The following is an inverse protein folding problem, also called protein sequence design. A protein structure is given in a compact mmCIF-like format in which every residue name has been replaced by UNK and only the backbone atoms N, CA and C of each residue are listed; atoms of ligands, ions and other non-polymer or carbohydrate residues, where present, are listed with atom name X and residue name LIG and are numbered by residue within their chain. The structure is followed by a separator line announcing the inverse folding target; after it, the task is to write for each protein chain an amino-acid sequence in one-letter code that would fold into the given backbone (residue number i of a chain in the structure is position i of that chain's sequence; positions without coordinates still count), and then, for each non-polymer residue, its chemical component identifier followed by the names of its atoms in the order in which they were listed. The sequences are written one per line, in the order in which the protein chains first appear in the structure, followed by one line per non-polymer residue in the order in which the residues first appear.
data_IF_152390944713
#
_entry.id   IF_152390944713
#
_cell.length_a   1.000
_cell.length_b   1.000
_cell.length_c   1.000
_cell.angle_alpha   90.00
_cell.angle_beta   90.00
_cell.angle_gamma   90.00
#
_symmetry.space_group_name_H-M   'P 1'
#
loop_
_entity.id
_entity.type
_entity.pdbx_description
1 polymer ?
#
# COMPACT_ATOMS: atom_id res chain seq x y z
N UNK A 1 -1.73 -0.03 23.54
CA UNK A 1 -1.09 1.08 23.65
C UNK A 1 -1.28 2.07 24.50
N UNK A 2 -2.96 2.40 25.22
CA UNK A 2 -3.57 3.17 26.28
C UNK A 2 -3.08 3.00 27.97
N UNK A 3 -2.59 1.54 28.01
CA UNK A 3 -2.20 0.56 29.08
C UNK A 3 -0.69 0.74 29.45
N UNK A 4 -0.39 1.07 28.18
CA UNK A 4 1.40 1.83 28.34
C UNK A 4 2.01 3.19 28.26
N UNK A 5 1.18 3.55 28.14
CA UNK A 5 0.73 5.10 28.58
C UNK A 5 1.45 6.20 27.31
N UNK A 6 0.75 5.41 26.02
CA UNK A 6 1.26 5.66 24.72
C UNK A 6 -0.20 6.60 24.33
N UNK A 7 0.18 8.45 24.15
CA UNK A 7 -0.92 9.14 23.64
C UNK A 7 -0.95 8.47 22.00
N UNK A 8 -2.57 8.71 22.12
CA UNK A 8 -2.78 8.62 20.60
C UNK A 8 -3.79 9.82 19.90
N UNK A 9 -3.20 10.86 19.18
CA UNK A 9 -3.57 11.69 18.71
C UNK A 9 -4.41 11.43 17.13
N UNK A 10 -5.90 11.19 17.27
CA UNK A 10 -6.42 10.91 16.22
C UNK A 10 -6.85 11.95 14.81
N UNK A 11 -7.48 11.97 13.66
CA UNK A 11 -7.70 13.24 13.00
C UNK A 11 -6.14 14.09 12.68
N UNK A 12 -5.34 13.85 12.92
CA UNK A 12 -4.26 14.83 12.70
C UNK A 12 -2.92 14.22 12.04
N UNK A 13 -2.87 15.36 10.92
CA UNK A 13 -1.92 14.90 9.95
C UNK A 13 -0.19 15.48 9.98
N UNK A 14 0.18 14.89 9.87
CA UNK A 14 1.50 15.70 10.15
C UNK A 14 2.03 15.80 8.44
N UNK A 15 2.04 17.07 8.87
CA UNK A 15 2.31 17.96 7.11
C UNK A 15 3.81 17.93 6.75
N UNK A 16 5.08 18.55 7.83
CA UNK A 16 6.27 18.92 7.64
C UNK A 16 7.34 18.49 8.94
N UNK A 17 8.40 18.02 8.46
CA UNK A 17 9.78 17.94 9.48
C UNK A 17 9.97 19.46 10.08
N UNK A 18 10.48 19.49 11.38
CA UNK A 18 11.16 20.99 11.55
C UNK A 18 12.41 20.07 11.82
N UNK A 19 13.22 21.29 11.70
CA UNK A 19 14.76 20.60 11.60
C UNK A 19 15.57 21.96 11.81
N UNK A 20 16.75 21.74 13.14
CA UNK A 20 17.69 22.98 13.09
C UNK A 20 19.15 21.95 13.08
N UNK A 21 19.83 22.54 11.82
CA UNK A 21 20.68 22.06 11.37
C UNK A 21 21.00 20.34 11.15
N UNK A 22 20.19 19.88 10.42
CA UNK A 22 20.16 18.90 9.85
C UNK A 22 19.55 17.58 11.02
N UNK A 23 18.94 18.48 12.58
CA UNK A 23 18.77 17.71 13.38
C UNK A 23 16.83 17.71 13.43
N UNK A 24 16.11 16.68 13.66
CA UNK A 24 14.37 17.01 13.97
C UNK A 24 14.80 17.65 15.24
N UNK A 25 13.80 18.24 15.31
CA UNK A 25 13.05 18.86 16.94
C UNK A 25 11.71 18.81 16.72
N UNK A 26 11.00 18.50 15.73
CA UNK A 26 9.73 18.21 16.16
C UNK A 26 9.06 18.05 14.88
N UNK A 27 7.80 18.22 14.53
CA UNK A 27 6.74 18.17 13.49
C UNK A 27 5.37 19.02 13.55
N UNK A 28 5.17 19.65 12.22
CA UNK A 28 4.31 20.63 11.97
C UNK A 28 3.00 19.88 11.71
N UNK A 29 1.95 19.55 12.37
CA UNK A 29 0.38 19.11 12.00
C UNK A 29 -0.67 20.19 11.85
N UNK A 30 -1.51 19.86 10.96
CA UNK A 30 -2.98 20.23 10.75
C UNK A 30 -2.74 21.96 10.48
N UNK A 31 -3.25 22.76 11.73
CA UNK A 31 -3.03 24.12 11.82
C UNK A 31 -2.21 25.15 11.99
N UNK A 32 -0.65 24.54 11.56
CA UNK A 32 0.24 24.93 12.07
C UNK A 32 0.87 24.57 13.21
N UNK A 33 -0.01 23.65 13.94
CA UNK A 33 0.43 23.46 15.42
C UNK A 33 1.79 22.60 15.32
N UNK A 34 2.83 23.01 16.33
CA UNK A 34 4.27 22.28 16.66
C UNK A 34 3.96 21.15 17.85
N UNK A 35 4.35 20.23 17.17
CA UNK A 35 4.72 18.94 18.40
C UNK A 35 6.36 18.96 18.32
N UNK A 36 6.91 19.28 19.74
CA UNK A 36 8.15 19.22 19.45
C UNK A 36 8.75 17.81 19.83
N UNK A 37 9.57 17.07 19.32
CA UNK A 37 10.23 15.73 19.50
C UNK A 37 12.03 15.67 19.07
N UNK A 38 12.79 15.17 19.77
CA UNK A 38 13.80 14.38 19.55
C UNK A 38 14.17 13.70 18.90
N UNK A 39 12.92 12.51 18.16
CA UNK A 39 13.17 11.30 17.53
C UNK A 39 12.11 11.46 16.84
N UNK A 40 12.15 11.05 15.27
CA UNK A 40 10.32 11.33 14.80
C UNK A 40 11.13 9.68 14.13
N UNK A 41 9.73 8.65 14.03
CA UNK A 41 9.13 7.85 13.67
C UNK A 41 8.62 7.55 12.82
N UNK A 42 8.65 7.28 11.30
CA UNK A 42 7.97 8.01 10.28
C UNK A 42 7.50 6.35 9.80
N UNK A 43 6.51 6.05 9.60
CA UNK A 43 5.71 5.25 8.76
C UNK A 43 5.04 5.64 7.23
N UNK A 44 5.11 6.25 7.15
CA UNK A 44 4.98 6.90 5.26
C UNK A 44 5.71 6.22 4.69
N UNK A 45 5.44 5.90 3.52
CA UNK A 45 5.74 5.58 2.14
C UNK A 45 7.17 6.72 2.43
N UNK A 46 8.72 6.58 2.13
CA UNK A 46 9.63 7.02 1.99
C UNK A 46 9.89 8.05 0.55
N UNK A 47 9.72 7.39 -0.28
CA UNK A 47 9.16 8.21 -1.61
C UNK A 47 8.51 9.48 -1.05
N UNK A 48 7.35 9.55 -1.04
CA UNK A 48 6.66 10.32 -0.63
C UNK A 48 6.85 11.47 0.83
N UNK A 49 6.98 10.81 1.42
CA UNK A 49 7.95 11.47 2.89
C UNK A 49 8.80 12.56 2.28
N UNK A 50 10.20 12.21 1.50
CA UNK A 50 10.92 13.30 1.43
C UNK A 50 10.34 13.91 0.32
N UNK A 51 9.30 13.79 -0.72
CA UNK A 51 8.81 14.52 -1.38
C UNK A 51 7.82 16.25 -0.64
N UNK A 52 6.77 15.25 -0.15
CA UNK A 52 6.22 16.04 0.53
C UNK A 52 6.30 16.76 2.27
N UNK A 53 7.25 16.08 2.97
CA UNK A 53 7.42 16.73 4.51
C UNK A 53 8.62 17.29 4.59
N UNK A 54 9.26 17.43 3.51
CA UNK A 54 11.02 17.78 3.69
C UNK A 54 11.03 19.53 3.07
N UNK A 55 11.83 20.26 3.63
CA UNK A 55 12.46 21.10 3.31
C UNK A 55 12.78 21.46 1.60
N UNK A 56 12.58 22.24 1.05
CA UNK A 56 13.15 22.70 -0.58
C UNK A 56 14.33 22.35 -0.87
N UNK A 57 15.47 22.65 -0.03
CA UNK A 57 16.63 22.44 0.17
C UNK A 57 17.09 21.18 -0.15
N UNK A 58 16.27 19.92 0.60
CA UNK A 58 16.72 18.61 0.03
C UNK A 58 15.88 18.42 -1.19
N UNK A 59 14.58 18.56 -1.16
CA UNK A 59 13.90 18.77 -2.58
C UNK A 59 14.72 18.98 -3.80
N UNK A 60 15.26 19.87 -3.64
CA UNK A 60 16.15 20.35 -5.04
C UNK A 60 17.77 19.40 -4.79
N UNK A 61 18.25 18.26 -3.97
CA UNK A 61 19.46 17.76 -3.85
C UNK A 61 19.54 17.21 -5.51
N UNK A 62 20.59 17.78 -5.85
CA UNK A 62 20.85 16.62 -7.25
C UNK A 62 20.77 15.25 -7.02
N UNK A 63 21.29 14.55 -5.35
CA UNK A 63 21.42 13.24 -5.44
C UNK A 63 20.03 12.32 -5.11
N UNK A 64 19.14 13.30 -4.42
CA UNK A 64 18.29 12.69 -4.03
C UNK A 64 16.99 12.50 -5.13
N UNK A 65 16.90 13.64 -6.45
CA UNK A 65 16.27 14.02 -7.42
C UNK A 65 16.87 12.88 -8.09
N UNK A 66 18.25 12.37 -8.33
CA UNK A 66 18.58 11.25 -9.07
C UNK A 66 18.61 9.66 -8.97
N UNK A 67 18.43 9.77 -7.22
CA UNK A 67 17.77 8.52 -6.14
C UNK A 67 16.58 8.46 -7.08
N UNK A 68 15.69 9.08 -7.22
CA UNK A 68 14.08 9.28 -6.89
C UNK A 68 13.64 8.76 -8.60
N UNK A 69 14.61 9.48 -9.22
CA UNK A 69 13.96 9.27 -10.63
C UNK A 69 14.87 8.11 -11.15
N UNK A 70 14.91 6.89 -10.55
CA UNK A 70 15.57 5.74 -10.80
C UNK A 70 15.09 4.58 -10.31
N UNK A 71 14.03 5.02 -9.55
CA UNK A 71 13.75 4.38 -8.33
C UNK A 71 12.15 3.71 -9.29
N UNK A 72 12.23 2.58 -9.31
CA UNK A 72 10.72 1.57 -9.86
C UNK A 72 10.26 1.31 -8.76
N UNK A 73 9.22 1.49 -8.91
CA UNK A 73 8.12 1.55 -8.09
C UNK A 73 7.39 0.35 -7.69
N UNK A 74 6.69 -0.25 -7.10
CA UNK A 74 5.78 -1.41 -7.25
C UNK A 74 4.77 -1.63 -8.04
N UNK A 75 3.85 -2.28 -8.26
CA UNK A 75 2.38 -2.66 -9.02
C UNK A 75 1.45 -1.85 -8.08
N UNK A 76 0.42 -0.97 -8.19
CA UNK A 76 -0.61 -0.62 -7.76
C UNK A 76 -1.38 -1.58 -7.64
N UNK A 77 -2.70 -1.48 -6.66
CA UNK A 77 -3.82 -2.97 -6.72
C UNK A 77 -5.01 -2.36 -6.30
N UNK A 78 -5.83 -3.01 -7.35
CA UNK A 78 -7.06 -3.09 -7.34
C UNK A 78 -7.98 -3.98 -6.21
N UNK A 79 -8.31 -3.28 -5.03
CA UNK A 79 -9.17 -4.22 -4.35
C UNK A 79 -10.48 -3.97 -4.30
N UNK A 80 -11.28 -4.97 -4.11
CA UNK A 80 -12.76 -5.18 -4.45
C UNK A 80 -13.28 -5.89 -2.96
N UNK A 81 -13.92 -5.13 -2.14
CA UNK A 81 -14.77 -5.65 -0.99
C UNK A 81 -16.35 -5.97 -1.17
N UNK A 82 -16.67 -7.36 -1.02
CA UNK A 82 -17.66 -7.51 -1.03
C UNK A 82 -18.29 -8.72 -0.15
N UNK A 83 -19.61 -8.47 0.37
CA UNK A 83 -20.38 -9.46 1.15
C UNK A 83 -21.43 -9.80 0.34
N UNK A 84 -21.53 -11.47 0.17
CA UNK A 84 -22.79 -12.06 0.16
C UNK A 84 -23.79 -13.10 0.60
N UNK A 85 -24.57 -12.95 0.05
CA UNK A 85 -25.65 -13.11 0.57
C UNK A 85 -26.41 -14.97 0.87
N UNK A 86 -24.90 -15.83 0.53
CA UNK A 86 -24.84 -17.15 -0.25
C UNK A 86 -23.44 -17.26 0.30
N UNK A 87 -23.51 -18.56 0.79
CA UNK A 87 -22.16 -18.91 1.51
C UNK A 87 -21.48 -19.79 0.48
N UNK A 88 -20.44 -19.95 -0.13
CA UNK A 88 -19.54 -20.37 -1.01
C UNK A 88 -18.28 -21.12 -0.56
N UNK A 89 -19.05 -22.58 -0.24
CA UNK A 89 -17.88 -23.57 0.43
C UNK A 89 -16.78 -24.18 -0.24
N UNK A 90 -17.15 -23.97 -1.67
CA UNK A 90 -15.94 -24.28 -2.25
C UNK A 90 -14.73 -23.42 -2.59
N UNK A 91 -14.92 -22.06 -1.93
CA UNK A 91 -14.21 -20.87 -1.81
C UNK A 91 -13.01 -21.05 -0.64
N UNK A 92 -11.62 -21.65 -0.75
CA UNK A 92 -10.59 -21.62 0.29
C UNK A 92 -10.14 -20.17 0.98
N UNK A 93 -10.01 -20.30 2.21
CA UNK A 93 -9.78 -19.02 2.92
C UNK A 93 -8.94 -18.34 2.05
N UNK A 94 -7.89 -18.61 1.32
CA UNK A 94 -6.80 -18.04 0.25
C UNK A 94 -6.85 -19.05 -0.71
N UNK A 95 -7.66 -18.27 -2.09
CA UNK A 95 -7.15 -18.54 -3.17
C UNK A 95 -6.75 -17.91 -4.62
N UNK A 96 -5.53 -18.09 -5.03
CA UNK A 96 -5.06 -17.36 -6.00
C UNK A 96 -5.52 -18.15 -7.65
N UNK A 97 -6.06 -17.51 -8.20
CA UNK A 97 -5.81 -17.76 -9.93
C UNK A 97 -4.80 -16.60 -10.98
N UNK A 98 -4.67 -17.63 -11.58
CA UNK A 98 -3.18 -17.34 -12.43
C UNK A 98 -4.52 -16.84 -13.61
N UNK A 99 -4.11 -16.18 -14.74
CA UNK A 99 -4.63 -15.38 -15.90
C UNK A 99 -3.95 -16.47 -16.70
N UNK A 100 -4.57 -16.74 -18.23
CA UNK A 100 -3.68 -17.31 -18.97
C UNK A 100 -2.60 -17.30 -19.84
N UNK A 101 -2.74 -16.27 -19.63
CA UNK A 101 -0.94 -15.05 -20.47
C UNK A 101 -0.52 -14.29 -19.39
N UNK A 102 -0.12 -15.23 -18.18
CA UNK A 102 0.17 -14.59 -16.80
C UNK A 102 1.62 -13.52 -17.02
N UNK A 103 2.43 -13.93 -18.07
CA UNK A 103 3.34 -13.37 -18.26
C UNK A 103 3.32 -12.10 -18.95
N UNK A 104 2.83 -12.05 -20.08
CA UNK A 104 2.04 -10.80 -20.92
C UNK A 104 1.33 -9.49 -19.96
N UNK A 105 0.58 -9.99 -18.50
CA UNK A 105 -0.12 -9.55 -17.62
C UNK A 105 1.24 -8.93 -16.50
N UNK A 106 1.86 -9.72 -16.63
CA UNK A 106 3.33 -8.48 -15.81
C UNK A 106 3.76 -7.39 -16.77
N UNK A 107 3.86 -8.37 -17.92
CA UNK A 107 4.85 -6.93 -18.38
C UNK A 107 4.15 -5.90 -19.16
N UNK A 108 2.49 -6.42 -19.17
CA UNK A 108 1.67 -5.12 -19.20
C UNK A 108 1.65 -4.10 -18.00
N UNK A 109 1.54 -4.65 -16.64
CA UNK A 109 1.27 -4.00 -15.69
C UNK A 109 3.12 -3.21 -15.42
N UNK A 110 3.95 -3.89 -15.46
CA UNK A 110 5.11 -3.02 -15.03
C UNK A 110 5.69 -2.56 -16.91
N UNK A 111 5.75 -2.83 -17.30
CA UNK A 111 6.03 -2.53 -18.98
C UNK A 111 5.51 -1.12 -19.77
N UNK A 112 4.37 -2.07 -20.22
CA UNK A 112 3.67 -1.20 -20.99
C UNK A 112 2.74 -0.39 -20.22
N UNK A 113 2.24 -0.77 -18.46
CA UNK A 113 1.39 0.22 -18.44
C UNK A 113 0.12 0.54 -18.24
N UNK A 114 -0.46 -0.58 -18.97
CA UNK A 114 -1.91 -0.74 -19.41
C UNK A 114 -2.74 -2.05 -18.60
N UNK A 115 -4.06 -1.81 -18.91
CA UNK A 115 -5.09 -2.72 -18.23
C UNK A 115 -5.09 -3.95 -18.75
N UNK A 116 -5.08 -5.64 -18.84
CA UNK A 116 -5.33 -6.28 -19.38
C UNK A 116 -6.92 -6.92 -18.91
N UNK A 117 -7.31 -7.55 -19.55
CA UNK A 117 -8.33 -8.48 -19.27
C UNK A 117 -8.24 -9.80 -18.75
N UNK A 118 -7.37 -10.14 -18.95
CA UNK A 118 -6.57 -11.85 -18.86
C UNK A 118 -5.76 -11.65 -17.18
N UNK A 119 -6.43 -11.07 -16.06
CA UNK A 119 -6.36 -10.82 -14.83
C UNK A 119 -6.13 -12.06 -14.31
N UNK A 120 -4.82 -11.92 -13.17
CA UNK A 120 -4.65 -12.53 -12.30
C UNK A 120 -5.49 -11.79 -10.66
N UNK A 121 -5.68 -12.98 -10.18
CA UNK A 121 -5.94 -12.54 -9.06
C UNK A 121 -5.93 -13.11 -7.80
N UNK A 122 -5.75 -12.53 -6.62
CA UNK A 122 -5.78 -13.30 -5.36
C UNK A 122 -7.37 -12.78 -4.70
N UNK A 123 -7.71 -13.93 -4.16
CA UNK A 123 -9.13 -14.06 -3.53
C UNK A 123 -9.19 -14.63 -2.11
N UNK A 124 -9.41 -13.91 -0.90
CA UNK A 124 -9.43 -13.89 0.56
C UNK A 124 -10.90 -14.54 1.12
N UNK A 125 -11.16 -15.24 1.66
CA UNK A 125 -12.71 -15.56 2.65
C UNK A 125 -11.81 -15.60 3.79
N UNK A 126 -12.20 -14.44 4.55
CA UNK A 126 -11.81 -14.43 6.16
C UNK A 126 -12.88 -15.63 7.01
N UNK A 127 -14.38 -15.61 6.48
CA UNK A 127 -15.14 -16.07 6.96
C UNK A 127 -15.29 -17.57 6.61
N UNK A 128 -14.17 -18.36 5.83
CA UNK A 128 -13.91 -19.69 5.73
C UNK A 128 -13.77 -20.12 7.45
N UNK A 129 -12.76 -19.30 7.82
CA UNK A 129 -11.84 -19.71 9.22
C UNK A 129 -12.67 -19.06 10.89
N UNK A 130 -12.74 -17.39 10.00
CA UNK A 130 -13.77 -17.04 11.40
C UNK A 130 -15.37 -16.66 10.73
N UNK A 131 -16.50 -17.49 11.19
CA UNK A 131 -17.62 -17.24 11.19
C UNK A 131 -17.96 -15.48 11.82
N UNK A 132 -17.83 -15.56 12.50
CA UNK A 132 -17.79 -13.91 13.21
C UNK A 132 -17.66 -12.72 11.99
N UNK A 133 -17.27 -12.60 10.90
CA UNK A 133 -16.77 -12.02 10.13
C UNK A 133 -18.05 -11.86 8.83
N UNK A 134 -18.93 -12.71 9.10
CA UNK A 134 -20.01 -12.66 7.78
C UNK A 134 -21.42 -12.90 8.81
N UNK A 135 -22.78 -12.51 8.75
CA UNK A 135 -23.95 -12.71 9.72
C UNK A 135 -23.87 -14.10 8.42
N UNK A 136 -24.85 -15.25 9.45
CA UNK A 136 -25.45 -16.21 9.48
C UNK A 136 -25.70 -16.18 8.48
N UNK A 137 -25.17 -17.48 7.51
CA UNK A 137 -25.63 -17.70 6.01
C UNK A 137 -25.46 -17.16 4.70
N UNK A 138 -24.16 -15.93 5.45
CA UNK A 138 -23.42 -14.83 4.71
C UNK A 138 -22.02 -15.49 3.96
N UNK A 139 -21.33 -15.00 3.53
CA UNK A 139 -20.06 -14.76 3.14
C UNK A 139 -19.22 -13.43 2.78
N UNK A 140 -18.11 -12.90 3.56
CA UNK A 140 -17.43 -12.15 2.96
C UNK A 140 -16.08 -11.70 2.43
N UNK A 141 -15.60 -11.43 1.44
CA UNK A 141 -14.56 -11.76 0.66
C UNK A 141 -13.83 -10.19 0.18
N UNK A 142 -12.30 -10.30 0.08
CA UNK A 142 -11.62 -9.46 -1.17
C UNK A 142 -10.88 -10.11 -1.98
N UNK A 143 -10.83 -9.35 -3.29
CA UNK A 143 -10.01 -9.77 -4.14
C UNK A 143 -9.20 -8.41 -4.31
N UNK A 144 -7.87 -9.03 -4.40
CA UNK A 144 -7.03 -7.77 -5.30
C UNK A 144 -6.28 -8.35 -6.16
N UNK A 145 -6.45 -7.31 -7.06
CA UNK A 145 -6.05 -7.91 -8.35
C UNK A 145 -4.54 -6.64 -8.35
N UNK A 146 -3.51 -7.71 -8.88
CA UNK A 146 -2.24 -6.10 -9.37
C UNK A 146 -2.54 -5.59 -10.33
N UNK A 147 -2.52 -4.47 -10.92
CA UNK A 147 -2.53 -3.26 -12.05
C UNK A 147 -1.71 -2.47 -11.69
N UNK A 148 -1.18 -1.54 -13.19
CA UNK A 148 -0.22 -0.08 -13.46
C UNK A 148 -0.67 0.49 -12.06
N UNK A 149 0.50 0.81 -11.62
CA UNK A 149 0.77 1.98 -10.85
C UNK A 149 0.01 3.61 -11.34
N UNK A 150 0.27 4.43 -10.58
CA UNK A 150 -0.53 6.22 -11.34
C UNK A 150 0.46 6.99 -12.34
N UNK A 151 1.52 6.20 -12.41
CA UNK A 151 2.73 6.07 -13.43
C UNK A 151 1.63 5.95 -14.96
N UNK A 152 1.30 4.92 -14.49
CA UNK A 152 0.40 4.88 -16.47
C UNK A 152 -0.79 5.71 -16.92
N UNK A 153 -1.47 6.84 -16.27
CA UNK A 153 -2.36 7.69 -16.61
C UNK A 153 -3.60 7.19 -16.71
N UNK A 154 -4.03 5.73 -16.04
CA UNK A 154 -5.35 5.29 -16.52
C UNK A 154 -5.94 5.91 -15.47
N UNK A 155 -7.43 6.34 -15.88
CA UNK A 155 -8.77 6.89 -15.57
C UNK A 155 -9.36 5.98 -14.42
N UNK A 156 -9.27 5.93 -13.33
CA UNK A 156 -9.69 5.05 -12.32
C UNK A 156 -11.01 5.46 -12.13
N UNK A 157 -11.21 6.57 -12.36
CA UNK A 157 -13.06 7.08 -12.50
C UNK A 157 -14.47 6.43 -13.30
N UNK A 158 -13.19 6.33 -14.52
CA UNK A 158 -13.89 5.41 -15.61
C UNK A 158 -13.71 3.83 -15.33
N UNK A 159 -12.35 3.47 -15.63
CA UNK A 159 -12.45 2.06 -15.30
C UNK A 159 -12.09 1.22 -14.00
N UNK A 160 -12.54 1.81 -13.01
CA UNK A 160 -12.56 1.23 -11.89
C UNK A 160 -14.19 0.31 -11.66
N UNK A 161 -15.22 0.76 -12.50
CA UNK A 161 -16.10 -0.10 -12.39
C UNK A 161 -15.94 -1.07 -13.38
N UNK A 162 -15.97 -1.01 -14.58
CA UNK A 162 -14.81 -2.03 -15.38
C UNK A 162 -14.40 -2.79 -15.06
N UNK A 163 -13.01 -2.97 -13.93
CA UNK A 163 -12.15 -3.55 -13.74
C UNK A 163 -13.40 -4.42 -12.58
N UNK A 164 -13.91 -3.72 -11.55
CA UNK A 164 -14.91 -4.64 -10.87
C UNK A 164 -15.85 -5.32 -11.63
N UNK A 165 -16.75 -5.12 -12.93
CA UNK A 165 -16.71 -6.16 -13.71
C UNK A 165 -16.20 -7.21 -13.51
N UNK A 166 -14.98 -7.04 -14.43
CA UNK A 166 -14.47 -8.18 -15.12
C UNK A 166 -14.06 -8.94 -14.36
N UNK A 167 -13.70 -8.57 -13.19
CA UNK A 167 -13.15 -9.36 -11.59
C UNK A 167 -14.81 -10.03 -11.34
N UNK A 168 -16.03 -9.59 -11.48
CA UNK A 168 -17.07 -10.35 -10.73
C UNK A 168 -17.48 -11.38 -11.82
N UNK A 169 -17.30 -11.00 -13.42
CA UNK A 169 -17.25 -12.39 -14.54
C UNK A 169 -16.50 -13.18 -14.28
N UNK A 170 -15.24 -13.28 -14.03
CA UNK A 170 -13.92 -14.27 -13.61
C UNK A 170 -14.35 -15.09 -12.68
N UNK A 171 -15.16 -14.17 -11.52
CA UNK A 171 -15.08 -15.12 -10.07
C UNK A 171 -16.49 -15.82 -10.70
N UNK A 172 -17.27 -15.24 -10.90
CA UNK A 172 -18.57 -16.16 -11.33
C UNK A 172 -18.44 -17.16 -12.35
N UNK A 173 -17.86 -17.42 -13.33
CA UNK A 173 -16.76 -18.46 -14.48
C UNK A 173 -16.55 -19.14 -14.07
N UNK A 174 -15.38 -19.10 -12.73
CA UNK A 174 -14.54 -19.75 -12.50
C UNK A 174 -14.82 -20.36 -11.08
N UNK A 175 -15.59 -19.81 -10.30
CA UNK A 175 -15.31 -20.17 -8.74
C UNK A 175 -17.08 -19.85 -7.77
N UNK A 176 -16.94 -19.14 -8.12
CA UNK A 176 -18.52 -18.39 -7.79
C UNK A 176 -20.31 -18.05 -8.27
N UNK A 177 -20.37 -19.37 -8.89
CA UNK A 177 -21.62 -19.40 -9.50
C UNK A 177 -22.59 -18.69 -8.82
N UNK A 178 -23.70 -17.64 -9.92
CA UNK A 178 -24.72 -16.74 -9.63
C UNK A 178 -24.12 -15.66 -8.57
N UNK A 179 -22.75 -15.47 -8.57
CA UNK A 179 -21.87 -14.12 -7.65
C UNK A 179 -22.89 -13.01 -7.61
N UNK A 180 -23.01 -12.31 -8.73
CA UNK A 180 -23.62 -10.83 -9.11
C UNK A 180 -25.10 -10.72 -8.34
N UNK A 181 -25.97 -11.93 -8.18
CA UNK A 181 -26.82 -12.32 -7.88
C UNK A 181 -26.77 -12.02 -6.08
N UNK A 182 -25.84 -12.92 -5.95
CA UNK A 182 -25.90 -12.94 -4.22
C UNK A 182 -24.88 -11.82 -3.87
N UNK A 183 -24.10 -10.50 -4.24
CA UNK A 183 -23.70 -9.74 -4.00
C UNK A 183 -24.63 -8.71 -2.73
N UNK A 184 -24.40 -8.50 -1.75
CA UNK A 184 -25.49 -7.30 -1.01
C UNK A 184 -24.92 -6.32 -0.65
N UNK A 185 -23.57 -6.04 -0.81
CA UNK A 185 -22.65 -5.25 -0.19
C UNK A 185 -21.52 -4.92 -1.26
N UNK A 186 -20.80 -4.22 -1.75
CA UNK A 186 -19.40 -3.70 -2.22
C UNK A 186 -18.92 -2.95 -2.04
N UNK A 187 -17.31 -2.53 -2.15
CA UNK A 187 -16.63 -1.25 -2.73
C UNK A 187 -15.31 -1.77 -3.01
N UNK A 188 -14.41 -0.75 -3.71
CA UNK A 188 -13.75 -1.19 -3.96
C UNK A 188 -12.66 0.12 -4.21
N UNK A 189 -11.18 -0.09 -4.07
CA UNK A 189 -9.85 0.52 -3.98
C UNK A 189 -9.24 0.94 -4.71
N UNK A 190 -8.56 1.15 -5.91
CA UNK A 190 -7.66 1.99 -6.97
C UNK A 190 -6.52 2.23 -6.29
N UNK A 191 -5.17 2.45 -7.07
CA UNK A 191 -4.33 3.08 -7.23
C UNK A 191 -4.25 4.56 -6.67
N UNK A 192 -5.26 5.07 -6.92
CA UNK A 192 -5.36 6.27 -6.64
C UNK A 192 -6.17 6.70 -5.05
N UNK A 193 -6.62 5.89 -4.18
CA UNK A 193 -6.78 5.54 -3.33
C UNK A 193 -5.63 5.65 -2.58
N UNK A 194 -4.47 4.65 -2.85
CA UNK A 194 -3.28 4.57 -2.02
C UNK A 194 -2.72 5.90 -2.23
N UNK A 195 -2.65 6.52 -3.14
CA UNK A 195 -2.06 7.78 -3.37
C UNK A 195 -2.42 8.24 -3.02
N UNK A 196 -3.97 8.63 -2.52
CA UNK A 196 -4.28 10.03 -1.98
C UNK A 196 -4.68 9.94 -0.90
N UNK A 197 -4.74 8.75 -0.18
CA UNK A 197 -4.99 8.49 1.29
C UNK A 197 -4.52 7.81 1.97
N UNK A 198 -3.58 6.99 1.68
CA UNK A 198 -2.42 6.22 2.52
C UNK A 198 -1.01 7.11 2.10
N UNK A 199 -1.39 7.99 1.13
CA UNK A 199 0.31 8.67 1.07
C UNK A 199 1.81 7.95 0.16
N UNK A 200 0.61 6.95 -0.76
CA UNK A 200 1.86 5.97 -1.38
C UNK A 200 2.07 6.53 -2.60
N UNK A 201 3.85 6.34 -2.94
CA UNK A 201 4.08 7.18 -4.47
C UNK A 201 3.41 6.22 -5.28
N UNK A 202 2.59 7.61 -6.35
CA UNK A 202 2.27 6.65 -7.43
C UNK A 202 1.37 5.87 -7.11
N UNK A 203 0.59 5.64 -5.61
CA UNK A 203 -0.17 4.62 -5.68
C UNK A 203 0.38 3.23 -5.47
N UNK A 204 1.46 3.54 -5.38
CA UNK A 204 1.91 1.95 -5.22
C UNK A 204 1.76 1.19 -3.83
N UNK A 205 1.64 -0.24 -4.40
CA UNK A 205 0.88 -1.12 -3.25
C UNK A 205 1.45 -1.65 -2.16
N UNK A 206 2.69 -1.38 -2.43
CA UNK A 206 4.35 -2.14 -1.48
C UNK A 206 5.55 -1.18 -1.70
N UNK A 207 5.24 0.32 -2.38
CA UNK A 207 6.34 1.14 -2.13
C UNK A 207 7.57 1.05 -3.50
N UNK A 208 8.57 1.03 -3.41
CA UNK A 208 9.47 0.89 -4.52
C UNK A 208 10.08 -0.80 -4.27
N UNK A 209 9.94 -1.38 -5.77
CA UNK A 209 10.36 -2.82 -6.22
C UNK A 209 10.91 -3.23 -5.52
N UNK A 210 10.78 -4.58 -5.39
CA UNK A 210 11.80 -5.97 -4.32
C UNK A 210 12.92 -5.70 -5.38
N UNK A 211 13.93 -4.99 -6.28
CA UNK A 211 14.70 -5.18 -7.35
C UNK A 211 16.18 -5.50 -6.81
N UNK A 212 17.28 -6.57 -6.98
CA UNK A 212 18.08 -6.56 -6.40
C UNK A 212 19.21 -4.85 -6.15
N UNK A 213 18.94 -4.05 -6.71
CA UNK A 213 19.38 -2.60 -6.72
C UNK A 213 18.74 -1.77 -6.15
N UNK A 214 16.93 -2.18 -5.61
CA UNK A 214 16.29 -1.52 -4.47
C UNK A 214 16.07 -2.16 -3.54
N UNK A 215 16.87 -3.68 -3.06
CA UNK A 215 17.03 -4.72 -1.94
C UNK A 215 17.84 -4.33 -1.15
N UNK A 216 17.72 -4.84 0.19
CA UNK A 216 18.32 -5.25 1.32
C UNK A 216 19.67 -3.52 1.09
N UNK A 217 20.49 -4.02 1.12
CA UNK A 217 21.54 -2.14 1.74
C UNK A 217 20.85 -1.31 0.80
N UNK A 218 20.37 -1.76 -0.51
CA UNK A 218 20.19 -0.35 -1.23
C UNK A 218 18.62 0.25 -1.51
N UNK A 219 17.90 -0.82 -0.64
CA UNK A 219 16.35 0.19 0.38
C UNK A 219 16.75 1.21 1.06
N UNK A 220 15.80 1.93 0.71
CA UNK A 220 15.74 3.07 1.97
C UNK A 220 16.06 2.23 3.67
N UNK A 221 16.73 3.18 4.31
CA UNK A 221 17.48 2.71 5.52
C UNK A 221 16.19 3.22 6.46
N UNK A 222 16.22 2.18 7.57
CA UNK A 222 15.90 2.62 9.28
C UNK A 222 15.99 3.79 9.58
N UNK A 223 17.24 4.47 9.54
CA UNK A 223 17.85 5.34 10.30
C UNK A 223 18.12 6.59 8.55
N UNK A 224 16.89 7.61 8.94
CA UNK A 224 17.42 8.48 7.44
C UNK A 224 19.18 9.32 7.13
N UNK A 225 19.57 8.98 6.34
CA UNK A 225 21.16 9.64 5.76
C UNK A 225 20.79 11.32 5.80
N UNK A 226 19.47 11.39 5.64
CA UNK A 226 19.71 13.01 5.65
C UNK A 226 19.51 14.02 6.73
N UNK A 227 18.71 13.35 8.00
CA UNK A 227 18.27 13.82 8.94
C UNK A 227 18.61 13.35 10.31
N UNK A 228 19.73 13.53 11.07
CA UNK A 228 19.47 12.81 12.28
C UNK A 228 18.25 12.94 13.77
N UNK A 229 17.69 12.24 14.23
CA UNK A 229 16.98 11.57 14.71
C UNK A 229 15.36 11.73 13.50
N UNK A 230 15.92 10.88 12.77
CA UNK A 230 14.61 10.46 11.53
C UNK A 230 14.91 8.69 11.42
N UNK A 231 13.97 8.31 11.37
CA UNK A 231 13.98 6.97 11.35
C UNK A 231 13.13 6.59 10.77
N UNK A 232 12.98 5.43 9.67
CA UNK A 232 11.64 5.10 9.04
C UNK A 232 10.89 3.11 9.33
N UNK A 233 9.98 2.79 9.87
CA UNK A 233 9.39 1.99 9.68
C UNK A 233 8.53 1.46 8.53
N UNK A 234 8.04 0.33 8.10
CA UNK A 234 7.21 -0.08 7.18
C UNK A 234 7.82 -0.92 5.89
N UNK A 235 6.44 -0.57 5.06
CA UNK A 235 6.47 -1.52 3.37
C UNK A 235 8.10 -0.58 2.88
N UNK A 236 8.19 0.71 2.86
CA UNK A 236 9.01 1.01 2.02
C UNK A 236 10.53 0.80 2.62
N UNK A 237 10.56 0.57 3.62
CA UNK A 237 11.80 0.45 4.39
C UNK A 237 12.52 -0.60 4.44
N UNK A 238 13.89 -1.05 5.04
CA UNK A 238 14.30 -2.47 5.08
C UNK A 238 13.57 -3.27 6.21
N UNK A 239 13.25 -4.32 6.35
CA UNK A 239 13.54 -5.24 5.62
C UNK A 239 12.65 -5.49 4.40
N UNK A 240 11.38 -4.67 4.37
CA UNK A 240 10.39 -4.32 3.06
C UNK A 240 8.96 -4.72 3.00
N UNK A 241 8.31 -5.01 2.18
CA UNK A 241 7.05 -5.05 2.19
C UNK A 241 6.55 -6.78 2.93
N UNK A 242 5.40 -6.76 2.99
CA UNK A 242 4.86 -8.03 3.53
C UNK A 242 4.87 -8.16 5.22
N UNK A 243 3.41 -8.26 6.11
CA UNK A 243 3.41 -8.34 7.48
C UNK A 243 4.83 -8.47 8.31
N UNK A 244 5.19 -9.74 8.22
CA UNK A 244 6.33 -9.83 8.82
C UNK A 244 7.90 -9.42 8.50
N UNK A 245 7.80 -8.66 7.27
CA UNK A 245 8.77 -7.68 6.94
C UNK A 245 8.42 -5.96 7.57
N UNK A 246 7.42 -5.83 7.80
CA UNK A 246 6.93 -4.64 8.47
C UNK A 246 7.20 -4.20 9.88
N UNK A 247 6.32 -5.21 10.40
CA UNK A 247 6.69 -5.77 11.86
C UNK A 247 8.21 -5.60 12.24
N UNK A 248 8.90 -6.53 11.31
CA UNK A 248 10.62 -6.87 11.91
C UNK A 248 11.69 -5.72 11.36
N UNK A 249 10.92 -4.61 10.86
CA UNK A 249 11.37 -3.08 10.60
C UNK A 249 11.27 -2.42 11.44
N UNK A 250 10.34 -2.75 12.65
CA UNK A 250 10.03 -1.94 14.30
C UNK A 250 11.51 -2.42 14.88
N UNK A 251 11.40 -4.01 14.82
CA UNK A 251 12.02 -4.47 16.11
C UNK A 251 14.00 -3.93 15.20
N UNK A 252 14.14 -3.77 14.11
CA UNK A 252 15.51 -2.91 13.53
C UNK A 252 15.61 -1.55 14.47
N UNK A 253 14.50 -0.66 15.08
CA UNK A 253 14.77 0.38 15.57
C UNK A 253 15.66 -0.11 17.05
N UNK A 254 15.22 -1.64 17.42
CA UNK A 254 15.61 -1.14 19.00
C UNK A 254 16.88 -1.13 19.05
N UNK A 255 17.64 -0.92 17.80
CA UNK A 255 19.19 -1.18 17.82
C UNK A 255 19.95 0.05 17.50
N UNK A 256 18.77 1.28 17.01
CA UNK A 256 19.49 2.30 16.10
C UNK A 256 18.69 3.42 17.02
N UNK A 257 17.76 3.33 18.24
CA UNK A 257 17.88 3.99 19.08
C UNK A 257 18.10 3.82 20.17
#
# INVERSE_FOLDING_TARGET
MEEIEIEIIKNTEVREIITKSNKITGVVVNNEEIIEADNVICNADPPAFYEKMTSKSIKNSMLFDWKQKRMDYSMGLFVYYFGTKKVYENVEHHTIKFGNKYKEHLDDIFDHKKLNDDISYYLHRPSATDKSMAPEGSDCFYVLVPVPNNQSNIDWQIEGEKMKNLVIDKMENDLMPDLRANIVSDFYLTPDYFEKELNTKYGSGFSIQPKFTQSAYFRFHNKSEIYDGLYFVGAGTHPGAGVPGVLSSAKVLDKLI
#
